data_IF_734455011883
#
_entry.id   IF_734455011883
#
_cell.length_a   1.000
_cell.length_b   1.000
_cell.length_c   1.000
_cell.angle_alpha   90.00
_cell.angle_beta   90.00
_cell.angle_gamma   90.00
#
_symmetry.space_group_name_H-M   'P 1'
#
loop_
_entity.id
_entity.type
_entity.pdbx_description
1 polymer ?
#
# COMPACT_ATOMS: atom_id res chain seq x y z
N UNK A 1 15.32 -28.27 14.13
CA UNK A 1 13.81 -28.47 13.42
C UNK A 1 12.84 -28.45 14.53
N UNK A 2 11.98 -27.66 14.04
CA UNK A 2 10.53 -27.21 15.42
C UNK A 2 10.10 -28.54 15.74
N UNK A 3 9.68 -28.67 16.83
CA UNK A 3 9.03 -29.99 17.43
C UNK A 3 7.65 -30.32 16.73
N UNK A 4 7.23 -31.57 16.09
CA UNK A 4 5.73 -31.55 15.69
C UNK A 4 5.09 -32.02 16.60
N UNK A 5 4.06 -31.24 16.91
CA UNK A 5 3.22 -31.71 18.16
C UNK A 5 2.57 -32.96 17.25
N UNK A 6 2.27 -34.12 18.49
CA UNK A 6 1.69 -34.85 18.37
C UNK A 6 0.27 -34.99 17.56
N UNK A 7 -0.58 -34.29 17.61
CA UNK A 7 -1.69 -34.26 16.55
C UNK A 7 -1.55 -34.08 15.29
N UNK A 8 -0.73 -33.25 15.01
CA UNK A 8 0.00 -33.07 13.82
C UNK A 8 0.74 -34.10 12.94
N UNK A 9 1.70 -35.32 13.78
CA UNK A 9 2.31 -36.13 13.75
C UNK A 9 0.73 -37.41 13.15
N UNK A 10 -0.03 -37.21 13.89
CA UNK A 10 -1.67 -38.17 13.81
C UNK A 10 -2.26 -37.82 12.19
N UNK A 11 -1.98 -36.31 12.31
CA UNK A 11 -2.60 -35.68 10.65
C UNK A 11 -1.91 -36.56 9.70
N UNK A 12 -0.78 -37.04 10.11
CA UNK A 12 0.40 -36.93 8.89
C UNK A 12 0.01 -38.66 8.61
N UNK A 13 -0.44 -39.46 9.74
CA UNK A 13 -0.72 -40.68 9.71
C UNK A 13 -1.98 -40.83 9.24
N UNK A 14 -3.08 -40.10 9.22
CA UNK A 14 -3.97 -40.13 8.21
C UNK A 14 -3.88 -40.24 6.89
N UNK A 15 -3.43 -38.96 6.72
CA UNK A 15 -2.57 -38.44 5.27
C UNK A 15 -2.25 -39.64 4.42
N UNK A 16 -1.54 -40.20 5.14
CA UNK A 16 -0.53 -41.42 4.39
C UNK A 16 -1.66 -42.18 4.45
N UNK A 17 -2.31 -42.74 5.08
CA UNK A 17 -3.65 -43.52 4.96
C UNK A 17 -4.61 -43.38 3.60
N UNK A 18 -4.99 -41.82 3.81
CA UNK A 18 -5.82 -41.78 2.59
C UNK A 18 -5.41 -41.74 1.36
N UNK A 19 -3.98 -41.39 1.10
CA UNK A 19 -3.45 -41.51 -0.25
C UNK A 19 -2.84 -43.30 -0.50
N UNK A 20 -2.42 -43.89 0.62
CA UNK A 20 -2.25 -45.42 0.50
C UNK A 20 -4.07 -46.09 0.26
N UNK A 21 -4.84 -46.20 0.77
CA UNK A 21 -6.31 -46.00 0.04
C UNK A 21 -6.47 -45.93 -1.17
N UNK A 22 -6.06 -44.77 -1.92
CA UNK A 22 -6.16 -44.78 -3.16
C UNK A 22 -5.45 -45.39 -3.64
N UNK A 23 -4.14 -45.45 -3.43
CA UNK A 23 -2.93 -45.96 -4.43
C UNK A 23 -3.42 -47.75 -4.34
N UNK A 24 -4.17 -48.37 -3.21
CA UNK A 24 -4.63 -49.55 -3.14
C UNK A 24 -6.10 -49.57 -4.01
N UNK A 25 -6.58 -48.90 -3.82
CA UNK A 25 -8.03 -48.91 -5.09
C UNK A 25 -7.44 -48.78 -6.56
N UNK A 26 -6.55 -48.19 -7.00
CA UNK A 26 -5.52 -48.22 -8.28
C UNK A 26 -5.48 -49.55 -8.57
N UNK A 27 -4.53 -49.90 -7.90
CA UNK A 27 -3.74 -51.36 -8.08
C UNK A 27 -4.53 -52.52 -8.00
N UNK A 28 -5.63 -52.45 -7.31
CA UNK A 28 -6.47 -53.81 -7.29
C UNK A 28 -7.89 -53.88 -8.15
N UNK A 29 -7.47 -55.31 -8.65
CA UNK A 29 -9.06 -54.86 -10.42
C UNK A 29 -10.01 -55.66 -9.17
N UNK A 30 -10.64 -55.14 -8.28
CA UNK A 30 -11.79 -55.51 -8.02
C UNK A 30 -12.66 -54.42 -7.85
N UNK A 31 -14.18 -54.61 -7.77
CA UNK A 31 -15.12 -53.67 -7.73
C UNK A 31 -15.19 -53.37 -6.16
N UNK A 32 -14.72 -51.88 -5.66
CA UNK A 32 -15.02 -51.50 -4.20
C UNK A 32 -16.26 -50.70 -4.27
N UNK A 33 -17.08 -51.14 -3.66
CA UNK A 33 -18.20 -50.63 -3.50
C UNK A 33 -18.02 -49.14 -1.85
N UNK A 34 -17.49 -48.85 -1.18
CA UNK A 34 -16.95 -48.51 -0.38
C UNK A 34 -15.84 -48.19 0.37
N UNK A 35 -14.86 -47.44 0.99
CA UNK A 35 -13.78 -47.13 1.16
C UNK A 35 -14.14 -46.50 3.03
N UNK A 36 -13.74 -47.38 3.84
CA UNK A 36 -13.75 -46.79 5.56
C UNK A 36 -12.27 -46.63 6.04
N UNK A 37 -12.27 -45.08 6.39
CA UNK A 37 -10.69 -45.67 7.39
C UNK A 37 -10.52 -44.99 8.51
N UNK A 38 -10.36 -45.80 9.23
CA UNK A 38 -10.32 -45.49 10.68
C UNK A 38 -9.10 -44.72 11.57
N UNK A 39 -9.46 -43.76 12.42
CA UNK A 39 -8.25 -42.99 13.12
C UNK A 39 -8.86 -43.40 14.60
N UNK A 40 -7.90 -43.28 15.64
CA UNK A 40 -8.06 -43.16 17.34
C UNK A 40 -7.98 -42.10 17.78
N UNK A 41 -7.78 -41.30 16.56
CA UNK A 41 -7.51 -39.75 17.43
C UNK A 41 -8.64 -39.12 16.90
N UNK A 42 -9.43 -38.47 18.36
CA UNK A 42 -10.82 -37.97 18.19
C UNK A 42 -10.39 -36.58 17.93
N UNK A 43 -9.15 -35.96 17.71
CA UNK A 43 -8.91 -34.50 17.70
C UNK A 43 -8.60 -34.42 15.90
N UNK A 44 -7.61 -35.44 15.32
CA UNK A 44 -7.37 -35.46 14.01
C UNK A 44 -9.08 -35.68 13.13
N UNK A 45 -9.85 -36.91 13.93
CA UNK A 45 -11.17 -37.15 13.00
C UNK A 45 -12.08 -35.20 13.42
N UNK A 46 -11.83 -34.46 14.61
CA UNK A 46 -12.79 -33.30 14.40
C UNK A 46 -11.91 -32.44 13.38
N UNK A 47 -10.04 -32.32 13.34
CA UNK A 47 -9.88 -31.63 12.31
C UNK A 47 -10.38 -31.99 10.79
N UNK A 48 -10.54 -33.37 10.60
CA UNK A 48 -10.97 -33.47 9.42
C UNK A 48 -12.62 -33.66 8.66
N UNK A 49 -13.33 -33.75 9.57
CA UNK A 49 -14.31 -33.44 9.45
C UNK A 49 -15.02 -31.71 9.40
N UNK A 50 -13.85 -31.25 9.98
CA UNK A 50 -14.53 -29.32 9.61
C UNK A 50 -13.57 -28.93 8.41
N UNK A 51 -13.98 -27.56 8.61
CA UNK A 51 -13.42 -26.99 7.27
C UNK A 51 -12.05 -26.29 7.46
N UNK A 52 -11.14 -26.76 6.30
CA UNK A 52 -9.73 -26.53 5.98
C UNK A 52 -9.15 -24.94 6.21
N UNK A 53 -10.36 -24.26 5.95
CA UNK A 53 -9.97 -22.92 6.17
C UNK A 53 -9.84 -21.93 7.55
N UNK A 54 -9.84 -22.78 8.71
CA UNK A 54 -10.49 -22.69 9.94
C UNK A 54 -9.20 -22.91 10.65
N UNK A 55 -8.17 -23.69 10.22
CA UNK A 55 -6.96 -24.22 11.06
C UNK A 55 -5.43 -23.54 10.50
N UNK A 56 -4.69 -23.50 11.04
CA UNK A 56 -3.78 -22.67 10.39
C UNK A 56 -2.73 -23.27 9.37
N UNK A 57 -1.96 -22.88 8.77
CA UNK A 57 -1.21 -23.61 7.22
C UNK A 57 -0.94 -24.97 7.15
N UNK A 58 -0.33 -25.64 8.16
CA UNK A 58 0.24 -26.58 8.22
C UNK A 58 -0.75 -28.03 8.30
N UNK A 59 -1.91 -27.43 9.13
CA UNK A 59 -2.91 -28.70 9.46
C UNK A 59 -3.76 -28.28 8.34
N UNK A 60 -4.49 -27.28 7.63
CA UNK A 60 -5.58 -26.33 6.51
C UNK A 60 -4.90 -27.19 5.27
N UNK A 61 -3.80 -27.37 5.21
CA UNK A 61 -3.24 -27.94 3.55
C UNK A 61 -3.13 -29.16 3.51
N UNK A 62 -3.02 -30.08 4.63
CA UNK A 62 -3.46 -31.12 4.84
C UNK A 62 -5.08 -32.11 4.95
N UNK A 63 -5.56 -30.89 5.44
CA UNK A 63 -6.78 -31.57 5.75
C UNK A 63 -7.33 -30.98 4.66
N UNK A 64 -6.84 -30.20 3.44
CA UNK A 64 -7.69 -30.58 2.09
C UNK A 64 -6.96 -31.42 1.71
N UNK A 65 -5.83 -31.74 1.23
CA UNK A 65 -5.39 -33.17 0.78
C UNK A 65 -6.37 -34.27 1.00
N UNK A 66 -6.25 -34.48 2.65
CA UNK A 66 -7.71 -35.86 2.65
C UNK A 66 -8.80 -35.55 1.99
N UNK A 67 -9.13 -33.93 1.87
CA UNK A 67 -10.52 -33.53 1.47
C UNK A 67 -10.97 -34.56 0.09
N UNK A 68 -9.89 -33.59 -0.94
CA UNK A 68 -9.71 -33.80 -2.21
C UNK A 68 -9.44 -36.02 -2.60
N UNK A 69 -8.60 -36.21 -1.74
CA UNK A 69 -8.84 -37.99 -1.46
C UNK A 69 -9.87 -38.78 -0.97
N UNK A 70 -10.52 -38.20 -0.18
CA UNK A 70 -11.66 -38.93 0.53
C UNK A 70 -12.54 -38.21 1.19
N UNK A 71 -13.82 -39.04 1.47
CA UNK A 71 -14.80 -38.21 1.77
C UNK A 71 -14.64 -38.29 3.18
N UNK A 72 -14.58 -37.09 4.39
CA UNK A 72 -14.48 -36.53 5.30
C UNK A 72 -15.60 -37.53 6.71
N UNK A 73 -17.22 -38.42 5.51
CA UNK A 73 -18.10 -38.53 5.98
C UNK A 73 -18.01 -40.61 6.14
N UNK A 74 -16.69 -40.85 5.64
CA UNK A 74 -16.15 -42.54 5.48
C UNK A 74 -14.77 -42.18 6.39
N UNK A 75 -14.23 -41.28 7.24
CA UNK A 75 -13.48 -41.22 8.47
C UNK A 75 -14.15 -41.66 9.97
N UNK A 76 -13.75 -42.95 10.33
CA UNK A 76 -14.67 -43.71 11.71
C UNK A 76 -13.35 -43.43 12.87
N UNK A 77 -14.45 -43.44 13.92
CA UNK A 77 -13.09 -43.33 15.30
C UNK A 77 -12.73 -45.09 15.43
N UNK A 78 -11.80 -45.32 15.89
CA UNK A 78 -11.77 -46.96 16.12
C UNK A 78 -11.17 -46.24 18.24
N UNK A 79 -11.76 -47.38 19.08
CA UNK A 79 -11.03 -46.89 20.08
C UNK A 79 -9.62 -47.87 20.27
N UNK A 80 -8.43 -47.21 21.09
CA UNK A 80 -7.31 -47.47 20.55
C UNK A 80 -6.98 -48.89 21.34
N UNK A 81 -7.96 -49.42 22.20
CA UNK A 81 -7.94 -50.78 22.76
C UNK A 81 -8.50 -51.77 21.19
N UNK A 82 -8.89 -50.97 20.32
CA UNK A 82 -9.09 -51.69 19.31
C UNK A 82 -8.49 -52.15 17.90
N UNK A 83 -7.74 -50.27 17.89
CA UNK A 83 -6.91 -50.37 17.12
C UNK A 83 -5.82 -51.43 16.36
N UNK A 84 -5.82 -52.05 15.68
CA UNK A 84 -4.73 -53.19 15.21
C UNK A 84 -3.73 -52.65 14.62
N UNK A 85 -3.86 -51.59 14.19
CA UNK A 85 -2.68 -50.56 13.79
C UNK A 85 -1.31 -50.58 14.61
N UNK A 86 -1.90 -50.34 15.63
CA UNK A 86 -0.80 -50.15 17.11
C UNK A 86 -0.43 -51.40 17.14
N UNK A 87 -0.54 -52.77 16.87
CA UNK A 87 0.13 -53.93 16.98
C UNK A 87 1.67 -53.82 16.23
N UNK A 88 1.37 -53.25 15.01
CA UNK A 88 2.56 -53.26 14.19
C UNK A 88 3.46 -52.01 14.34
N UNK A 89 2.88 -51.02 15.25
CA UNK A 89 3.84 -50.11 15.49
C UNK A 89 4.15 -49.76 16.82
N UNK A 90 3.79 -51.10 17.95
CA UNK A 90 4.40 -50.67 19.76
C UNK A 90 4.42 -52.40 19.52
N UNK A 91 5.81 -52.51 19.23
CA UNK A 91 6.09 -54.43 19.61
C UNK A 91 5.78 -55.34 20.39
N UNK A 92 4.99 -55.91 20.13
CA UNK A 92 4.37 -56.68 20.92
C UNK A 92 4.45 -58.29 20.59
N UNK A 93 4.56 -59.29 20.79
CA UNK A 93 4.44 -60.30 20.58
C UNK A 93 3.17 -60.46 19.58
N UNK A 94 3.36 -60.70 18.15
CA UNK A 94 1.94 -60.00 17.35
C UNK A 94 2.06 -61.50 16.76
N UNK A 95 0.53 -62.54 16.70
CA UNK A 95 0.71 -63.52 16.34
C UNK A 95 0.52 -63.62 15.05
N UNK A 96 0.96 -63.79 13.70
CA UNK A 96 1.00 -63.75 12.54
C UNK A 96 0.44 -65.50 12.40
N UNK A 97 -0.32 -65.97 12.90
CA UNK A 97 -1.05 -66.92 12.25
C UNK A 97 -2.39 -66.56 12.00
N UNK A 98 -2.57 -67.07 10.43
CA UNK A 98 -4.20 -67.28 9.80
C UNK A 98 -5.61 -67.20 10.78
N UNK A 99 -5.43 -67.36 11.64
CA UNK A 99 -6.70 -67.48 12.64
C UNK A 99 -6.39 -66.11 13.42
N UNK A 100 -5.11 -65.47 13.57
CA UNK A 100 -5.14 -63.94 14.14
C UNK A 100 -5.67 -62.58 13.94
N UNK A 101 -6.06 -61.83 14.62
CA UNK A 101 -6.95 -60.51 14.52
C UNK A 101 -6.14 -59.85 13.79
N UNK A 102 -4.90 -59.73 13.60
CA UNK A 102 -4.28 -58.89 11.80
C UNK A 102 -4.47 -59.32 10.88
N UNK A 103 -4.71 -60.70 10.58
CA UNK A 103 -5.38 -61.27 9.47
C UNK A 103 -6.85 -61.16 9.15
N UNK A 104 -7.37 -61.04 10.14
CA UNK A 104 -9.13 -61.67 10.09
C UNK A 104 -9.73 -59.88 9.96
N UNK A 105 -9.06 -58.82 10.77
CA UNK A 105 -9.70 -57.79 11.17
C UNK A 105 -10.02 -57.83 12.49
N UNK A 106 -10.58 -56.77 13.07
CA UNK A 106 -11.29 -57.16 14.27
C UNK A 106 -12.77 -57.53 13.96
N UNK A 107 -13.30 -57.83 15.27
CA UNK A 107 -14.40 -58.28 15.41
C UNK A 107 -15.79 -57.75 14.65
N UNK A 108 -15.96 -56.36 15.10
CA UNK A 108 -16.46 -55.50 14.71
C UNK A 108 -16.71 -54.96 12.99
N UNK A 109 -15.73 -54.98 12.44
CA UNK A 109 -15.57 -55.06 10.90
C UNK A 109 -16.35 -56.23 9.91
N UNK A 110 -16.56 -57.03 10.76
CA UNK A 110 -17.51 -58.09 10.65
C UNK A 110 -19.24 -58.34 10.53
N UNK A 111 -19.47 -57.14 11.92
CA UNK A 111 -20.43 -56.35 11.92
C UNK A 111 -21.37 -55.59 10.52
N UNK A 112 -22.77 -55.22 10.92
CA UNK A 112 -23.48 -54.23 10.71
C UNK A 112 -22.45 -52.78 10.57
N UNK A 113 -22.49 -51.98 10.28
CA UNK A 113 -22.12 -50.52 10.20
C UNK A 113 -23.04 -49.52 11.85
N UNK A 114 -24.36 -50.69 11.98
CA UNK A 114 -25.00 -49.95 12.98
C UNK A 114 -24.40 -50.28 14.18
N UNK A 115 -23.61 -51.41 14.64
CA UNK A 115 -23.10 -52.31 15.48
C UNK A 115 -21.31 -51.67 15.52
N UNK A 116 -20.89 -50.51 14.74
CA UNK A 116 -19.38 -50.44 15.14
C UNK A 116 -18.88 -49.27 16.06
N UNK A 117 -17.94 -49.40 16.44
CA UNK A 117 -17.77 -48.24 17.03
C UNK A 117 -18.44 -47.11 17.32
N UNK A 118 -19.20 -46.63 17.62
CA UNK A 118 -19.49 -44.85 17.04
C UNK A 118 -18.89 -43.91 18.34
N UNK A 119 -18.30 -42.87 18.29
CA UNK A 119 -17.93 -41.76 18.26
C UNK A 119 -19.05 -40.50 18.82
N UNK A 120 -19.56 -40.30 19.93
CA UNK A 120 -20.41 -39.34 19.84
C UNK A 120 -20.14 -38.03 19.22
N UNK A 121 -19.24 -38.11 18.68
CA UNK A 121 -19.50 -37.14 17.17
C UNK A 121 -20.80 -37.32 16.12
N UNK A 122 -21.56 -38.17 16.22
CA UNK A 122 -22.28 -38.58 15.28
C UNK A 122 -23.73 -37.37 15.21
N UNK A 123 -23.80 -37.02 16.42
CA UNK A 123 -25.23 -37.01 16.91
C UNK A 123 -25.24 -35.60 17.31
N UNK A 124 -24.32 -34.52 17.62
CA UNK A 124 -24.64 -33.30 17.81
C UNK A 124 -23.89 -32.22 17.01
N UNK A 125 -25.03 -31.23 16.72
CA UNK A 125 -24.68 -30.43 16.20
C UNK A 125 -23.45 -29.77 15.97
N UNK A 126 -22.55 -29.72 14.95
CA UNK A 126 -21.21 -29.42 14.88
C UNK A 126 -21.23 -27.59 15.21
N UNK A 127 -21.68 -27.08 15.66
CA UNK A 127 -21.33 -26.05 16.11
C UNK A 127 -21.04 -25.79 17.29
N UNK A 128 -21.16 -26.56 17.87
CA UNK A 128 -20.98 -26.80 19.64
C UNK A 128 -20.50 -27.60 20.63
N UNK A 129 -19.34 -28.26 20.14
CA UNK A 129 -18.11 -28.38 21.04
C UNK A 129 -16.91 -27.70 20.78
N UNK A 130 -16.81 -26.35 21.58
CA UNK A 130 -15.72 -25.58 21.64
C UNK A 130 -14.39 -26.02 22.14
N UNK A 131 -13.86 -26.60 21.21
CA UNK A 131 -12.54 -26.76 21.22
C UNK A 131 -11.83 -24.90 21.26
N UNK A 132 -12.04 -23.34 21.69
CA UNK A 132 -11.74 -22.70 21.55
C UNK A 132 -10.41 -22.43 22.14
N UNK A 133 -9.78 -23.07 22.96
CA UNK A 133 -8.37 -23.05 22.82
C UNK A 133 -7.76 -24.36 21.87
N UNK A 134 -7.79 -24.50 20.72
CA UNK A 134 -7.43 -25.07 19.89
C UNK A 134 -6.00 -24.13 19.39
N UNK A 135 -4.53 -24.78 19.47
CA UNK A 135 -3.37 -23.84 19.08
C UNK A 135 -3.95 -23.63 17.74
N UNK A 136 -4.24 -24.76 16.47
CA UNK A 136 -3.77 -24.79 15.50
C UNK A 136 -5.40 -23.87 14.78
N UNK A 137 -5.97 -23.22 15.57
CA UNK A 137 -6.85 -22.63 14.48
C UNK A 137 -6.26 -21.16 14.36
N UNK A 138 -6.89 -20.50 13.34
CA UNK A 138 -6.18 -19.36 12.73
C UNK A 138 -7.30 -17.96 13.65
N UNK A 139 -6.38 -17.45 14.47
CA UNK A 139 -7.07 -16.21 15.00
C UNK A 139 -8.08 -15.13 14.31
N UNK A 140 -9.26 -15.46 14.59
CA UNK A 140 -10.26 -14.28 13.67
C UNK A 140 -9.97 -12.91 14.38
N UNK A 141 -9.65 -11.95 13.66
CA UNK A 141 -9.48 -10.77 13.75
C UNK A 141 -10.70 -9.74 13.35
N UNK A 142 -11.24 -9.50 14.46
CA UNK A 142 -12.68 -8.96 14.27
C UNK A 142 -11.90 -6.87 14.16
N UNK A 143 -12.04 -6.66 13.13
CA UNK A 143 -11.77 -5.33 13.07
C UNK A 143 -12.65 -4.22 13.61
N UNK A 144 -13.01 -4.28 14.83
CA UNK A 144 -14.13 -3.27 15.14
C UNK A 144 -13.70 -1.55 14.42
N UNK A 145 -13.93 -0.99 13.63
CA UNK A 145 -13.75 0.43 12.98
C UNK A 145 -14.88 1.16 13.84
N UNK A 146 -14.12 1.59 15.20
CA UNK A 146 -15.51 2.84 16.05
C UNK A 146 -15.46 4.09 14.98
N UNK A 147 -16.56 4.20 14.10
CA UNK A 147 -15.84 5.61 13.36
C UNK A 147 -16.95 6.41 14.08
N UNK A 148 -15.98 7.06 14.75
CA UNK A 148 -16.61 8.67 15.45
C UNK A 148 -16.95 9.26 14.21
N UNK A 149 -17.92 9.91 13.14
CA UNK A 149 -18.82 11.04 12.62
C UNK A 149 -17.57 10.95 11.50
N UNK A 150 -18.35 11.21 10.22
CA UNK A 150 -17.97 11.48 8.83
C UNK A 150 -16.80 12.87 8.98
N UNK A 151 -15.92 12.47 9.73
CA UNK A 151 -14.32 12.94 9.54
C UNK A 151 -13.74 12.87 8.22
N UNK A 152 -14.32 13.87 7.00
CA UNK A 152 -13.67 14.66 5.82
C UNK A 152 -11.71 14.29 5.97
N UNK A 153 -11.65 13.97 7.27
CA UNK A 153 -10.33 14.12 7.18
C UNK A 153 -9.33 13.27 7.03
N UNK A 154 -10.02 12.11 7.29
CA UNK A 154 -9.83 10.23 6.85
C UNK A 154 -9.78 10.22 5.19
N UNK A 155 -10.23 10.57 4.30
CA UNK A 155 -10.61 10.11 3.04
C UNK A 155 -9.52 10.84 2.07
N UNK A 156 -8.88 11.83 2.63
CA UNK A 156 -7.35 12.56 1.95
C UNK A 156 -6.54 11.62 2.49
N UNK A 157 -4.95 11.22 1.54
CA UNK A 157 -4.10 11.04 1.96
C UNK A 157 -2.94 11.73 2.40
N UNK A 158 -1.99 11.09 3.59
CA UNK A 158 -1.25 11.95 4.41
C UNK A 158 -0.38 12.60 3.07
N UNK A 159 0.12 13.72 2.98
CA UNK A 159 0.49 14.46 2.35
C UNK A 159 2.01 14.44 2.57
N UNK A 160 2.30 13.54 3.38
CA UNK A 160 3.52 13.77 4.02
C UNK A 160 4.92 12.01 2.77
N UNK A 161 4.05 11.52 2.66
CA UNK A 161 4.27 10.47 1.74
C UNK A 161 4.46 10.89 0.16
N UNK A 162 3.68 11.80 -0.32
CA UNK A 162 4.10 12.56 -1.32
C UNK A 162 5.44 13.72 -1.71
N UNK A 163 6.31 13.22 -3.01
CA UNK A 163 6.98 14.53 -3.29
C UNK A 163 6.22 15.25 -4.36
N UNK A 164 5.24 15.22 -4.96
CA UNK A 164 5.07 15.78 -6.20
C UNK A 164 3.36 15.90 -6.26
N UNK A 165 2.67 16.81 -6.66
CA UNK A 165 1.30 17.22 -6.93
C UNK A 165 0.88 16.32 -7.67
N UNK A 166 1.34 15.73 -9.09
CA UNK A 166 0.53 14.79 -9.71
C UNK A 166 0.08 13.46 -9.12
N UNK A 167 1.31 13.06 -8.44
CA UNK A 167 0.97 11.65 -7.72
C UNK A 167 0.14 11.59 -6.49
N UNK A 168 -0.14 13.05 -6.05
CA UNK A 168 -1.00 13.15 -5.08
C UNK A 168 -2.71 13.36 -5.10
N UNK A 169 -3.01 13.81 -6.17
CA UNK A 169 -3.94 14.24 -6.99
C UNK A 169 -4.56 12.75 -7.71
N UNK A 170 -3.56 12.20 -8.13
CA UNK A 170 -4.31 10.84 -8.83
C UNK A 170 -4.40 10.03 -7.60
N UNK A 171 -3.76 10.03 -7.09
CA UNK A 171 -4.22 8.55 -5.85
C UNK A 171 -5.51 9.48 -5.13
N UNK A 172 -5.78 10.66 -4.89
CA UNK A 172 -6.91 10.80 -4.50
C UNK A 172 -8.20 10.19 -5.20
N UNK A 173 -8.08 10.68 -6.63
CA UNK A 173 -8.94 10.20 -7.79
C UNK A 173 -9.07 9.01 -7.90
N UNK A 174 -8.22 7.95 -7.40
CA UNK A 174 -8.14 6.13 -7.25
C UNK A 174 -8.91 6.13 -6.07
N UNK A 175 -8.81 7.08 -4.62
CA UNK A 175 -9.28 6.60 -3.97
C UNK A 175 -10.66 6.74 -3.92
N UNK A 176 -10.76 8.17 -4.48
CA UNK A 176 -12.46 8.37 -4.69
C UNK A 176 -13.24 7.62 -5.93
N UNK A 177 -12.33 7.08 -6.60
CA UNK A 177 -13.38 5.92 -7.57
C UNK A 177 -12.96 4.66 -7.00
N UNK A 178 -12.49 4.21 -5.91
CA UNK A 178 -12.47 2.90 -4.96
C UNK A 178 -13.65 3.32 -4.76
N UNK A 179 -14.04 4.02 -3.38
CA UNK A 179 -15.38 4.19 -2.51
C UNK A 179 -16.48 4.76 -3.34
N UNK A 180 -16.55 4.97 -4.38
CA UNK A 180 -17.67 4.80 -5.10
C UNK A 180 -18.20 3.73 -5.63
N UNK A 181 -17.16 2.46 -6.35
CA UNK A 181 -17.42 0.93 -6.27
C UNK A 181 -17.80 0.28 -5.01
N UNK A 182 -17.14 1.02 -4.11
CA UNK A 182 -17.76 -0.02 -3.06
C UNK A 182 -19.21 0.34 -2.77
N UNK A 183 -19.63 1.55 -2.48
CA UNK A 183 -20.74 2.20 -2.49
C UNK A 183 -21.79 1.77 -3.12
N UNK A 184 -21.36 1.18 -4.75
CA UNK A 184 -22.09 0.70 -5.58
C UNK A 184 -22.57 -0.54 -5.56
N UNK A 185 -22.09 -0.84 -4.41
CA UNK A 185 -22.03 -2.78 -4.30
C UNK A 185 -23.54 -3.18 -3.89
N UNK A 186 -24.57 -2.19 -4.05
CA UNK A 186 -25.84 -2.82 -4.46
C UNK A 186 -26.50 -2.70 -5.68
N UNK A 187 -25.54 -2.75 -6.73
CA UNK A 187 -25.65 -2.53 -8.08
C UNK A 187 -24.67 -3.08 -8.55
N UNK A 188 -24.60 -4.03 -8.33
CA UNK A 188 -23.46 -5.00 -9.66
C UNK A 188 -24.49 -5.52 -10.67
N UNK A 189 -24.82 -4.65 -11.77
CA UNK A 189 -25.62 -5.10 -12.77
C UNK A 189 -24.79 -4.27 -13.88
N UNK A 190 -23.68 -4.41 -14.49
CA UNK A 190 -24.00 -4.11 -16.08
C UNK A 190 -24.27 -2.72 -16.40
N UNK A 191 -23.41 -1.63 -16.43
CA UNK A 191 -23.53 -0.66 -17.18
C UNK A 191 -22.16 -0.79 -18.29
N UNK A 192 -22.29 -1.33 -19.23
CA UNK A 192 -21.43 -1.07 -20.48
C UNK A 192 -19.86 -0.41 -20.60
N UNK A 193 -18.80 -1.22 -20.98
CA UNK A 193 -18.18 -1.43 -20.75
C UNK A 193 -17.15 0.45 -21.05
N UNK A 194 -16.82 0.78 -19.73
CA UNK A 194 -15.69 1.46 -19.74
C UNK A 194 -15.18 2.12 -18.18
N UNK A 195 -14.92 0.77 -17.95
CA UNK A 195 -13.84 1.29 -16.37
C UNK A 195 -12.38 1.54 -17.63
N UNK A 196 -12.12 2.38 -18.10
CA UNK A 196 -10.95 2.28 -18.59
C UNK A 196 -9.73 2.09 -17.32
N UNK A 197 -8.74 1.63 -17.28
CA UNK A 197 -7.68 1.83 -16.45
C UNK A 197 -7.16 2.93 -16.54
N UNK A 198 -7.30 3.79 -17.46
CA UNK A 198 -7.10 5.45 -16.93
C UNK A 198 -7.94 6.11 -16.56
N UNK A 199 -7.85 7.44 -15.47
CA UNK A 199 -8.47 8.59 -14.89
C UNK A 199 -8.95 9.17 -15.80
N UNK A 200 -10.47 9.41 -15.37
CA UNK A 200 -10.92 10.66 -16.46
C UNK A 200 -10.53 11.68 -16.04
N UNK A 201 -10.50 12.82 -16.70
CA UNK A 201 -10.31 14.33 -15.69
C UNK A 201 -11.31 14.54 -15.10
N UNK A 202 -12.73 14.43 -15.12
CA UNK A 202 -13.86 14.46 -13.87
C UNK A 202 -13.40 14.48 -12.92
N UNK A 203 -12.95 12.88 -12.41
CA UNK A 203 -12.52 12.68 -11.40
C UNK A 203 -11.06 13.08 -11.06
N UNK A 204 -10.44 13.85 -12.04
CA UNK A 204 -9.15 14.27 -11.32
C UNK A 204 -9.61 15.80 -10.51
N UNK A 205 -10.51 16.31 -11.33
CA UNK A 205 -11.20 17.52 -11.10
C UNK A 205 -11.89 17.11 -9.66
N UNK A 206 -12.71 16.23 -9.59
CA UNK A 206 -13.42 15.79 -8.06
C UNK A 206 -12.32 15.76 -7.48
N UNK A 207 -11.14 15.02 -6.92
CA UNK A 207 -10.34 15.22 -6.67
C UNK A 207 -9.80 16.41 -6.28
N UNK A 208 -9.31 17.41 -7.06
CA UNK A 208 -8.83 18.48 -6.55
C UNK A 208 -9.60 19.21 -5.34
N UNK A 209 -10.97 19.04 -5.99
CA UNK A 209 -12.14 19.84 -4.94
C UNK A 209 -11.76 19.26 -3.45
N UNK A 210 -12.04 18.27 -3.50
CA UNK A 210 -11.67 17.53 -2.15
C UNK A 210 -10.59 17.72 -1.33
N UNK A 211 -10.01 17.95 -2.20
CA UNK A 211 -8.28 18.63 -1.52
C UNK A 211 -8.66 19.92 -1.09
N UNK A 212 -8.88 20.61 -2.10
CA UNK A 212 -9.39 21.74 -1.31
C UNK A 212 -10.24 22.09 -0.51
N UNK A 213 -11.53 21.63 -0.52
CA UNK A 213 -12.28 21.40 1.04
C UNK A 213 -11.36 21.09 1.95
N UNK A 214 -10.94 20.29 2.01
CA UNK A 214 -9.69 19.28 3.04
C UNK A 214 -8.62 20.43 3.51
N UNK A 215 -7.70 21.34 3.28
CA UNK A 215 -6.96 22.76 3.08
C UNK A 215 -7.91 23.41 4.04
N UNK A 216 -9.11 23.71 3.28
CA UNK A 216 -9.93 24.98 3.86
C UNK A 216 -10.85 24.55 4.99
N UNK A 217 -10.70 23.16 5.66
CA UNK A 217 -11.84 22.45 6.92
C UNK A 217 -10.26 22.45 7.74
N UNK A 218 -9.32 22.11 7.30
CA UNK A 218 -8.21 21.93 8.69
C UNK A 218 -7.44 23.47 9.23
N UNK A 219 -7.59 24.22 7.75
CA UNK A 219 -6.98 25.76 8.30
C UNK A 219 -7.80 27.18 8.60
N UNK A 220 -9.26 27.28 8.36
CA UNK A 220 -10.24 27.68 8.52
C UNK A 220 -11.82 27.47 8.88
N UNK A 221 -11.77 26.42 9.60
CA UNK A 221 -12.93 25.89 10.50
C UNK A 221 -14.15 26.33 10.95
N UNK A 222 -13.54 27.10 12.01
CA UNK A 222 -14.46 28.20 12.42
C UNK A 222 -15.03 29.02 11.63
N UNK A 223 -14.11 29.81 10.56
CA UNK A 223 -14.83 30.45 9.41
C UNK A 223 -16.06 29.70 8.63
N UNK A 224 -14.95 28.58 8.42
CA UNK A 224 -16.55 28.16 7.43
C UNK A 224 -18.03 27.36 8.38
N UNK A 225 -17.78 27.63 9.58
CA UNK A 225 -19.19 27.29 10.54
C UNK A 225 -19.81 28.55 10.78
N UNK A 226 -18.81 29.72 10.37
CA UNK A 226 -19.71 30.71 11.02
C UNK A 226 -20.66 31.13 9.43
N UNK A 227 -19.91 30.99 8.36
CA UNK A 227 -20.74 31.43 6.85
C UNK A 227 -21.51 30.30 6.84
N UNK A 228 -21.32 28.81 7.38
CA UNK A 228 -22.89 27.73 7.30
C UNK A 228 -23.86 28.69 8.38
N UNK A 229 -23.63 28.95 9.48
CA UNK A 229 -24.94 29.40 10.24
C UNK A 229 -24.80 30.92 9.85
N UNK A 230 -24.58 31.63 8.97
CA UNK A 230 -25.16 33.21 8.37
C UNK A 230 -24.42 34.18 9.00
N UNK A 231 -23.44 33.76 9.58
CA UNK A 231 -22.97 34.67 10.74
C UNK A 231 -21.67 35.91 10.25
N UNK A 232 -21.35 36.91 10.35
CA UNK A 232 -19.99 37.91 9.74
C UNK A 232 -18.79 37.17 10.74
N UNK A 233 -17.86 37.32 9.43
CA UNK A 233 -16.72 37.16 10.35
C UNK A 233 -16.19 37.88 11.57
N UNK A 234 -14.97 37.78 12.60
CA UNK A 234 -15.06 38.34 13.66
C UNK A 234 -13.94 38.77 12.81
N UNK A 235 -13.26 40.20 13.40
CA UNK A 235 -12.60 41.61 13.31
C UNK A 235 -11.36 40.69 13.43
N UNK A 236 -10.95 39.69 14.24
CA UNK A 236 -9.76 39.13 15.16
C UNK A 236 -9.44 38.06 13.96
N UNK A 237 -10.05 37.42 12.85
CA UNK A 237 -9.67 36.43 11.94
C UNK A 237 -8.76 37.29 10.70
N UNK A 238 -7.84 36.18 10.48
CA UNK A 238 -6.64 37.06 9.49
C UNK A 238 -7.76 36.93 7.72
N UNK A 239 -8.54 36.78 8.06
CA UNK A 239 -9.68 36.65 6.76
C UNK A 239 -10.69 37.79 6.91
N UNK A 240 -10.63 38.93 7.56
CA UNK A 240 -11.69 39.92 7.73
C UNK A 240 -11.57 40.74 6.44
N UNK A 241 -10.33 41.30 6.32
CA UNK A 241 -9.68 42.62 5.20
C UNK A 241 -10.66 41.65 3.97
N UNK A 242 -10.83 40.30 3.10
CA UNK A 242 -11.59 39.90 2.19
C UNK A 242 -12.44 39.98 2.28
N UNK A 243 -13.30 40.36 0.98
CA UNK A 243 -14.49 39.97 0.77
C UNK A 243 -14.97 38.27 0.70
N UNK A 244 -15.08 37.60 1.28
CA UNK A 244 -15.28 36.25 1.23
C UNK A 244 -16.77 35.50 1.31
N UNK A 245 -17.18 34.70 0.71
CA UNK A 245 -18.16 34.10 0.25
C UNK A 245 -17.71 32.31 0.64
N UNK A 246 -19.29 31.84 0.52
CA UNK A 246 -19.07 30.36 0.92
C UNK A 246 -19.81 29.90 -0.60
N UNK A 247 -19.13 29.25 -1.26
CA UNK A 247 -19.85 29.54 -2.51
C UNK A 247 -20.52 27.96 -3.01
N UNK A 248 -21.47 27.47 -3.46
CA UNK A 248 -22.20 26.18 -3.88
C UNK A 248 -21.65 24.87 -3.67
N UNK A 249 -20.05 24.90 -4.22
CA UNK A 249 -19.36 23.76 -3.85
C UNK A 249 -18.86 23.65 -2.55
N UNK A 250 -19.57 24.33 -1.41
CA UNK A 250 -18.55 24.63 -0.06
C UNK A 250 -17.36 24.85 0.38
N UNK A 251 -17.07 25.82 -0.72
CA UNK A 251 -15.57 26.65 -1.09
C UNK A 251 -15.36 27.64 -0.61
N UNK A 252 -14.48 28.29 0.64
CA UNK A 252 -14.43 29.41 0.54
C UNK A 252 -13.71 30.54 -0.40
N UNK A 253 -14.37 31.45 -1.07
CA UNK A 253 -13.86 32.10 -2.12
C UNK A 253 -13.76 33.38 -1.90
N UNK A 254 -12.55 34.66 -2.60
CA UNK A 254 -13.14 35.66 -2.47
C UNK A 254 -13.78 36.26 -3.84
N UNK A 255 -14.53 37.18 -3.44
CA UNK A 255 -15.39 38.19 -4.44
C UNK A 255 -14.07 39.13 -5.24
N UNK A 256 -13.81 39.03 -6.12
CA UNK A 256 -12.91 40.51 -6.39
C UNK A 256 -14.00 41.35 -7.29
N UNK A 257 -13.52 42.40 -8.21
CA UNK A 257 -13.92 43.34 -9.03
C UNK A 257 -14.30 42.97 -10.37
N UNK A 258 -13.72 41.57 -10.49
CA UNK A 258 -13.94 41.12 -12.11
C UNK A 258 -14.91 40.49 -12.35
N UNK A 259 -15.97 40.29 -11.63
CA UNK A 259 -17.68 39.81 -11.49
C UNK A 259 -18.06 39.62 -13.10
N UNK A 260 -18.06 41.01 -13.82
CA UNK A 260 -18.44 41.37 -15.00
C UNK A 260 -17.52 41.16 -16.64
N UNK A 261 -16.14 40.67 -16.15
CA UNK A 261 -15.60 40.16 -17.50
C UNK A 261 -15.94 39.01 -17.82
N UNK A 262 -16.47 38.64 -19.30
CA UNK A 262 -16.64 37.61 -20.03
C UNK A 262 -15.50 37.09 -20.32
N UNK A 263 -13.99 37.58 -20.84
CA UNK A 263 -13.15 36.53 -21.21
C UNK A 263 -12.57 35.75 -20.31
N UNK A 264 -13.14 35.98 -18.59
CA UNK A 264 -11.42 35.20 -17.62
C UNK A 264 -12.81 33.71 -17.03
N UNK A 265 -11.65 33.61 -16.64
CA UNK A 265 -12.33 31.73 -16.63
C UNK A 265 -13.14 32.41 -15.22
N UNK A 266 -14.23 31.46 -14.93
CA UNK A 266 -14.79 31.44 -13.67
C UNK A 266 -13.65 31.83 -12.44
N UNK A 267 -13.24 30.51 -11.85
CA UNK A 267 -12.50 30.47 -10.76
C UNK A 267 -11.74 31.70 -10.68
N UNK A 268 -10.94 32.30 -11.86
CA UNK A 268 -9.83 33.93 -11.99
C UNK A 268 -10.62 34.89 -11.37
N UNK A 269 -12.50 34.84 -11.63
CA UNK A 269 -12.78 35.72 -10.91
C UNK A 269 -13.11 35.82 -9.24
N UNK A 270 -13.17 34.65 -8.81
CA UNK A 270 -13.90 34.34 -7.71
C UNK A 270 -12.72 33.18 -7.29
N UNK A 271 -11.22 33.27 -6.98
CA UNK A 271 -9.99 32.52 -6.60
C UNK A 271 -10.58 31.96 -4.93
N UNK A 272 -10.34 30.89 -4.99
CA UNK A 272 -10.26 29.98 -3.49
C UNK A 272 -8.93 30.11 -2.91
N UNK A 273 -9.46 30.07 -1.64
CA UNK A 273 -8.67 30.73 -0.55
C UNK A 273 -7.92 29.21 0.04
N UNK A 274 -6.83 29.54 0.43
CA UNK A 274 -5.70 28.55 0.79
C UNK A 274 -4.98 29.33 2.17
N UNK A 275 -4.46 28.11 2.93
CA UNK A 275 -3.76 28.93 3.84
C UNK A 275 -1.96 28.05 3.39
N UNK A 276 -0.91 29.05 3.55
CA UNK A 276 0.30 28.91 3.31
C UNK A 276 0.81 27.81 4.46
N UNK A 277 0.16 28.20 5.53
CA UNK A 277 0.64 27.17 6.74
C UNK A 277 0.94 25.34 6.65
N UNK A 278 -0.62 25.18 5.51
CA UNK A 278 -0.47 24.07 5.26
C UNK A 278 0.27 23.13 4.20
N UNK A 279 0.41 21.79 4.51
CA UNK A 279 1.27 20.95 3.89
C UNK A 279 0.89 20.78 2.32
N UNK A 280 0.00 20.02 1.54
CA UNK A 280 -0.59 20.43 0.74
C UNK A 280 -0.24 21.66 -0.53
N UNK A 281 -1.09 22.81 0.20
CA UNK A 281 -0.22 24.18 -0.35
C UNK A 281 1.19 24.40 -0.50
N UNK A 282 1.87 24.03 0.13
CA UNK A 282 3.68 23.79 0.04
C UNK A 282 3.70 22.90 -1.53
N UNK A 283 3.10 21.96 -1.31
CA UNK A 283 3.19 20.83 -2.54
C UNK A 283 2.74 21.34 -3.48
N UNK A 284 1.39 22.15 -3.40
CA UNK A 284 0.73 22.57 -4.73
C UNK A 284 1.92 24.51 -5.02
N UNK A 285 2.10 25.38 -4.30
CA UNK A 285 3.36 26.23 -4.77
C UNK A 285 4.46 25.37 -5.72
N UNK A 286 4.96 24.49 -4.99
CA UNK A 286 6.22 23.42 -5.68
C UNK A 286 6.05 22.94 -6.74
N UNK A 287 4.76 22.40 -7.00
CA UNK A 287 4.35 21.92 -8.46
C UNK A 287 4.28 23.06 -9.55
N UNK A 288 3.81 24.39 -9.13
CA UNK A 288 3.64 25.69 -10.11
C UNK A 288 5.06 26.14 -10.27
N UNK A 289 5.83 25.90 -9.13
CA UNK A 289 7.55 26.44 -9.21
C UNK A 289 8.22 25.82 -10.65
N UNK A 290 7.80 24.49 -10.49
CA UNK A 290 8.15 23.19 -11.34
C UNK A 290 7.91 23.60 -12.58
N UNK A 291 6.39 23.62 -12.77
CA UNK A 291 5.62 24.19 -13.84
C UNK A 291 5.90 25.47 -14.85
N UNK A 292 6.43 26.09 -14.01
CA UNK A 292 6.83 27.33 -14.34
C UNK A 292 8.15 27.35 -14.94
N UNK A 293 9.02 26.29 -15.37
CA UNK A 293 10.41 25.98 -15.52
C UNK A 293 11.62 26.72 -14.29
N UNK A 294 11.10 27.33 -12.71
CA UNK A 294 11.68 27.83 -11.96
C UNK A 294 12.16 29.23 -12.42
N UNK A 295 11.00 29.73 -13.26
CA UNK A 295 11.49 31.37 -13.58
C UNK A 295 10.99 32.26 -12.07
N UNK A 296 11.54 33.20 -12.29
CA UNK A 296 11.00 34.38 -11.26
C UNK A 296 9.95 34.39 -10.60
N UNK A 297 9.63 34.73 -9.48
CA UNK A 297 8.65 34.97 -8.25
C UNK A 297 7.37 34.91 -8.73
N UNK A 298 7.50 36.16 -9.42
CA UNK A 298 5.92 37.17 -9.97
C UNK A 298 4.99 36.28 -10.82
N UNK A 299 6.22 35.77 -11.90
CA UNK A 299 5.59 34.56 -12.94
C UNK A 299 4.58 33.74 -12.17
N UNK A 300 5.26 32.92 -11.12
CA UNK A 300 4.76 32.49 -10.49
C UNK A 300 3.38 32.10 -9.61
N UNK A 301 3.60 33.53 -8.70
CA UNK A 301 2.42 34.30 -8.32
C UNK A 301 1.34 34.51 -9.25
N UNK A 302 1.33 35.09 -10.30
CA UNK A 302 0.67 35.24 -10.93
C UNK A 302 0.02 34.30 -12.04
N UNK A 303 0.35 33.07 -12.10
CA UNK A 303 -0.26 32.06 -12.67
C UNK A 303 -0.94 30.87 -11.41
N UNK A 304 -0.51 31.47 -10.55
CA UNK A 304 -0.96 30.78 -9.06
C UNK A 304 -2.40 31.36 -9.00
N UNK A 305 -2.26 32.67 -9.07
CA UNK A 305 -3.68 33.86 -8.91
C UNK A 305 -4.70 33.59 -9.58
N UNK A 306 -4.41 32.79 -10.79
CA UNK A 306 -6.02 32.59 -11.77
C UNK A 306 -6.47 31.63 -11.07
N UNK A 307 -6.60 30.64 -10.29
CA UNK A 307 -6.90 30.13 -9.47
C UNK A 307 -7.33 30.20 -8.19
N UNK A 308 -6.31 30.69 -7.46
CA UNK A 308 -6.52 30.27 -5.86
C UNK A 308 -5.27 31.41 -5.16
N UNK A 309 -6.19 32.12 -4.19
CA UNK A 309 -5.39 32.86 -3.49
C UNK A 309 -5.20 32.54 -1.92
N UNK A 310 -3.59 32.45 -1.98
CA UNK A 310 -2.79 31.67 -1.18
C UNK A 310 -2.41 32.98 0.00
N UNK A 311 -2.87 32.61 1.47
CA UNK A 311 -2.31 33.99 2.29
C UNK A 311 -0.66 34.21 2.50
N UNK A 312 -0.15 35.07 2.21
CA UNK A 312 1.04 35.52 1.86
C UNK A 312 1.74 34.60 0.73
N UNK A 313 1.17 34.46 -0.20
CA UNK A 313 1.74 33.93 -1.34
C UNK A 313 2.86 33.82 -1.67
N UNK A 314 3.89 35.28 -1.48
CA UNK A 314 4.71 35.78 -2.25
C UNK A 314 6.13 34.73 -1.20
N UNK A 315 6.08 35.16 0.30
CA UNK A 315 6.92 34.42 1.27
C UNK A 315 6.94 32.58 0.77
N UNK A 316 5.90 32.10 0.93
CA UNK A 316 6.23 30.63 0.24
C UNK A 316 6.43 30.10 -0.89
N UNK A 317 6.67 30.63 -2.32
CA UNK A 317 7.50 31.26 -3.09
C UNK A 317 8.88 31.27 -3.00
N UNK A 318 8.89 32.22 -2.48
CA UNK A 318 10.67 33.05 -1.98
C UNK A 318 11.12 31.72 -1.61
N UNK A 319 10.53 31.25 -0.42
CA UNK A 319 10.75 29.72 0.52
C UNK A 319 10.91 29.01 -0.80
N UNK A 320 10.14 28.18 -1.45
CA UNK A 320 10.32 27.36 -1.89
C UNK A 320 11.48 27.64 -3.18
N UNK A 321 11.73 28.35 -3.81
CA UNK A 321 12.87 28.98 -4.47
C UNK A 321 14.55 29.04 -4.14
N UNK A 322 14.32 29.29 -2.47
CA UNK A 322 15.52 28.82 -1.91
C UNK A 322 15.81 27.66 -1.37
N UNK A 323 15.02 26.72 -1.43
CA UNK A 323 14.99 25.26 -1.04
C UNK A 323 14.90 24.82 -2.13
N UNK A 324 14.69 25.12 -2.87
CA UNK A 324 14.78 24.63 -4.34
C UNK A 324 16.57 24.06 -4.80
N UNK A 325 16.81 23.08 -4.88
CA UNK A 325 17.92 22.55 -5.12
C UNK A 325 18.61 23.31 -6.35
N UNK A 326 17.38 23.08 -7.50
CA UNK A 326 18.00 23.33 -9.09
C UNK A 326 17.97 24.79 -9.17
N UNK A 327 17.21 26.18 -8.31
CA UNK A 327 17.16 27.09 -8.07
C UNK A 327 18.62 27.65 -7.32
N UNK A 328 19.10 26.87 -6.32
CA UNK A 328 20.27 27.30 -5.72
C UNK A 328 21.57 27.08 -6.16
N UNK A 329 21.74 25.93 -7.44
CA UNK A 329 22.80 25.94 -8.32
C UNK A 329 22.89 26.43 -9.60
N UNK A 330 21.94 26.95 -9.87
CA UNK A 330 22.13 28.75 -10.85
C UNK A 330 22.25 29.69 -10.03
N UNK A 331 21.84 29.94 -9.00
CA UNK A 331 22.32 31.17 -8.49
C UNK A 331 23.65 31.11 -7.73
N UNK A 332 24.41 30.06 -7.86
CA UNK A 332 25.56 29.79 -6.44
C UNK A 332 26.73 30.94 -7.79
N UNK A 333 27.41 31.54 -6.88
CA UNK A 333 28.61 32.53 -7.27
C UNK A 333 29.40 31.82 -6.57
N UNK A 334 30.71 31.27 -7.56
CA UNK A 334 32.10 31.03 -7.27
C UNK A 334 32.26 32.36 -6.05
N UNK A 335 32.61 31.53 -4.62
CA UNK A 335 33.74 32.64 -3.84
C UNK A 335 34.74 33.10 -4.80
N UNK A 336 35.25 34.25 -4.80
CA UNK A 336 36.24 34.96 -5.57
C UNK A 336 37.31 35.12 -4.51
N UNK A 337 38.31 34.23 -4.80
CA UNK A 337 39.32 34.15 -3.89
C UNK A 337 39.68 35.54 -3.69
N UNK A 338 40.52 35.92 -2.39
CA UNK A 338 41.10 36.73 -2.13
C UNK A 338 42.15 37.25 -3.55
N UNK A 339 42.26 38.02 -3.87
CA UNK A 339 44.02 38.18 -4.67
C UNK A 339 45.01 38.59 -3.87
N UNK A 340 45.97 37.23 -4.25
CA UNK A 340 47.12 36.77 -4.01
C UNK A 340 47.98 38.38 -4.04
N UNK A 341 48.76 38.33 -3.06
CA UNK A 341 49.96 39.92 -3.14
C UNK A 341 50.79 39.84 -3.97
N UNK A 342 50.91 40.73 -5.26
CA UNK A 342 51.76 40.83 -6.26
C UNK A 342 53.61 40.25 -5.70
N UNK A 343 54.12 39.63 -6.48
CA UNK A 343 55.79 39.47 -6.35
C UNK A 343 56.25 40.50 -6.77
N UNK A 344 57.10 40.69 -5.55
CA UNK A 344 58.09 42.14 -6.07
C UNK A 344 58.31 42.22 -7.13
N UNK A 345 59.40 41.71 -7.89
CA UNK A 345 59.17 41.61 -9.40
C UNK A 345 57.96 42.66 -10.44
N UNK A 346 56.76 42.39 -10.06
CA UNK A 346 55.74 43.25 -10.31
C UNK A 346 55.75 44.36 -10.07
N UNK A 347 56.53 45.06 -8.77
CA UNK A 347 56.11 46.03 -7.80
C UNK A 347 57.34 47.36 -7.69
N UNK A 348 58.61 46.56 -8.19
CA UNK A 348 59.51 47.42 -8.40
C UNK A 348 59.69 47.99 -9.13
N UNK A 349 59.92 49.74 -9.10
CA UNK A 349 60.22 50.71 -9.68
C UNK A 349 61.52 51.08 -10.41
N UNK A 350 62.29 51.02 -10.39
CA UNK A 350 63.60 50.85 -10.34
C UNK A 350 64.40 49.73 -10.41
N UNK A 351 63.84 48.75 -11.72
CA UNK A 351 65.23 47.99 -12.65
C UNK A 351 65.55 48.30 -13.53
N UNK A 352 66.88 47.50 -13.79
CA UNK A 352 67.48 47.59 -15.20
C UNK A 352 66.83 46.94 -16.26
N UNK A 353 66.88 47.37 -17.77
CA UNK A 353 66.23 46.35 -18.54
C UNK A 353 66.46 44.93 -18.14
N UNK A 354 65.73 44.39 -18.92
CA UNK A 354 65.88 42.83 -18.63
C UNK A 354 66.12 41.97 -17.60
N UNK A 355 66.24 42.78 -16.67
CA UNK A 355 66.07 42.11 -14.75
C UNK A 355 65.08 41.20 -14.52
N UNK A 356 63.70 42.01 -14.72
CA UNK A 356 62.39 40.77 -14.52
C UNK A 356 62.03 40.86 -16.14
N UNK A 357 61.78 39.39 -16.76
CA UNK A 357 61.57 38.97 -18.04
C UNK A 357 59.99 38.39 -17.63
N UNK A 358 58.67 38.41 -18.49
CA UNK A 358 57.91 37.44 -18.37
C UNK A 358 58.08 36.91 -19.92
N UNK A 359 57.90 35.27 -18.98
CA UNK A 359 57.94 34.66 -20.62
C UNK A 359 56.90 33.51 -20.72
N UNK A 360 56.16 33.52 -21.61
CA UNK A 360 54.73 33.53 -22.12
C UNK A 360 54.61 32.32 -22.81
N UNK A 361 54.93 30.80 -22.85
CA UNK A 361 54.34 30.17 -23.35
C UNK A 361 53.14 29.96 -24.20
N UNK A 362 52.93 30.11 -26.02
CA UNK A 362 51.88 30.69 -26.70
C UNK A 362 51.73 28.98 -27.07
N UNK A 363 50.63 28.23 -27.68
CA UNK A 363 50.29 27.06 -28.11
C UNK A 363 49.33 26.16 -27.35
N UNK A 364 49.04 25.03 -28.13
CA UNK A 364 49.46 24.62 -29.28
C UNK A 364 49.08 25.22 -30.27
N UNK A 365 50.14 25.54 -31.24
CA UNK A 365 49.51 25.37 -32.69
C UNK A 365 50.20 24.01 -33.87
N UNK A 366 48.99 24.05 -34.98
CA UNK A 366 49.47 22.93 -35.12
C UNK A 366 50.27 22.97 -36.42
N UNK A 367 51.84 23.04 -36.60
CA UNK A 367 52.39 22.58 -38.25
C UNK A 367 52.71 21.17 -38.47
N UNK A 368 52.90 21.08 -39.77
CA UNK A 368 52.85 20.41 -40.50
C UNK A 368 54.55 19.73 -40.50
N UNK A 369 54.82 18.58 -40.33
CA UNK A 369 56.19 18.55 -40.70
C UNK A 369 56.19 16.90 -41.13
N UNK A 370 56.43 17.59 -42.55
CA UNK A 370 56.53 16.24 -43.59
C UNK A 370 54.83 15.78 -43.62
N UNK A 371 54.55 14.33 -43.25
CA UNK A 371 53.44 14.24 -43.61
C UNK A 371 52.44 14.31 -42.09
N UNK A 372 53.28 14.59 -41.37
CA UNK A 372 52.17 14.29 -39.77
C UNK A 372 52.00 16.05 -39.06
N UNK A 373 51.22 15.90 -38.12
CA UNK A 373 50.65 17.27 -38.29
C UNK A 373 51.13 17.44 -36.81
N UNK A 374 52.30 18.12 -35.94
CA UNK A 374 52.85 18.38 -34.29
C UNK A 374 52.49 19.44 -34.27
N UNK A 375 52.22 19.29 -32.89
CA UNK A 375 51.39 20.15 -31.95
C UNK A 375 52.86 20.82 -31.16
N UNK A 376 53.14 21.89 -31.84
CA UNK A 376 54.33 23.07 -30.75
C UNK A 376 54.00 23.79 -30.42
N UNK A 377 55.19 24.68 -29.32
CA UNK A 377 54.79 25.66 -28.59
C UNK A 377 55.72 26.64 -28.79
N UNK A 378 55.40 27.76 -28.95
CA UNK A 378 56.28 29.08 -28.94
C UNK A 378 56.76 29.13 -27.54
N UNK A 379 57.92 30.40 -26.76
CA UNK A 379 58.27 30.85 -26.16
C UNK A 379 58.80 32.40 -26.42
#
# INVERSE_FOLDING_TARGET
LKPISIPRLELMAALLGARLSVSIKRSINLQINSVHLWSDSKIVLHWIRSSSKRYKTFVAQRIGEIHDLTDPCFWNYVPTKLNIADDATKIKSINFSSDSVWFKGPEFLTKTCSEWPRSDLCHENFETVSIDNDEELKNEFLNIINAKNNDFNSIVPDVSRFSKWTPFVRTMAWILRAVELFKSCKSRIVTNGNTSFELKPEEIIKAENVIWQKIQSDSFSLEIELFQNGQPLPKSSSLYSFSIFLSDDNMLRIKGRLSNTNYLFPESKTPIILSHKHAITKLLVTYFHEKNNHIGTETIISDVRKKFWITRLRSIVKKCSYECQYCRNIKAKPQIPVMGQLPSCRVEQVVRPFINCGVVYFGPIGIPVGRRHEKRYGV
#
